data_IF_635740680119
#
_entry.id   IF_635740680119
#
_cell.length_a   1.000
_cell.length_b   1.000
_cell.length_c   1.000
_cell.angle_alpha   90.00
_cell.angle_beta   90.00
_cell.angle_gamma   90.00
#
_symmetry.space_group_name_H-M   'P 1'
#
loop_
_entity.id
_entity.type
_entity.pdbx_description
1 polymer ?
#
# COMPACT_ATOMS: atom_id res chain seq x y z
N UNK A 1 31.86 6.73 -56.21
CA UNK A 1 31.47 7.04 -54.66
C UNK A 1 31.35 8.40 -53.90
N UNK A 2 30.56 9.86 -54.29
CA UNK A 2 30.33 10.84 -54.04
C UNK A 2 30.88 11.50 -52.35
N UNK A 3 31.33 12.50 -52.81
CA UNK A 3 32.27 13.24 -51.46
C UNK A 3 30.85 13.42 -50.09
N UNK A 4 29.84 13.11 -50.52
CA UNK A 4 28.65 13.41 -49.11
C UNK A 4 28.97 12.16 -48.34
N UNK A 5 29.80 11.13 -48.66
CA UNK A 5 29.95 10.00 -47.56
C UNK A 5 31.42 10.17 -46.88
N UNK A 6 31.77 11.26 -46.90
CA UNK A 6 32.82 11.54 -46.17
C UNK A 6 32.90 13.00 -45.73
N UNK A 7 31.76 13.73 -45.48
CA UNK A 7 31.06 14.32 -44.72
C UNK A 7 30.37 13.77 -42.97
N UNK A 8 29.61 12.83 -43.55
CA UNK A 8 29.04 11.91 -42.70
C UNK A 8 30.53 11.71 -41.26
N UNK A 9 31.52 11.65 -41.80
CA UNK A 9 32.50 10.43 -40.88
C UNK A 9 33.04 11.54 -39.97
N UNK A 10 32.71 12.54 -39.78
CA UNK A 10 33.84 13.94 -39.23
C UNK A 10 32.88 14.36 -38.48
N UNK A 11 31.83 13.76 -38.07
CA UNK A 11 31.03 14.32 -36.76
C UNK A 11 31.62 14.01 -35.51
N UNK A 12 32.36 14.83 -35.05
CA UNK A 12 33.11 14.68 -33.52
C UNK A 12 31.37 15.10 -32.25
N UNK A 13 31.18 13.65 -31.97
CA UNK A 13 29.90 14.39 -31.28
C UNK A 13 30.62 14.81 -29.75
N UNK A 14 31.04 16.78 -29.77
CA UNK A 14 31.72 16.58 -28.86
C UNK A 14 30.32 16.93 -27.75
N UNK A 15 30.98 15.78 -26.55
CA UNK A 15 29.81 15.56 -25.68
C UNK A 15 30.06 16.58 -24.55
N UNK A 16 28.82 17.79 -24.81
CA UNK A 16 29.13 19.00 -24.03
C UNK A 16 28.96 18.76 -22.75
N UNK A 17 30.05 18.90 -21.84
CA UNK A 17 30.31 19.00 -20.94
C UNK A 17 28.85 19.41 -19.96
N UNK A 18 28.38 18.97 -19.45
CA UNK A 18 27.16 19.24 -18.34
C UNK A 18 27.51 20.26 -17.40
N UNK A 19 28.02 21.37 -17.48
CA UNK A 19 28.46 22.48 -16.20
C UNK A 19 27.54 22.55 -15.86
N UNK A 20 26.27 23.19 -16.08
CA UNK A 20 25.01 23.48 -15.67
C UNK A 20 24.56 22.31 -14.95
N UNK A 21 24.51 20.98 -15.23
CA UNK A 21 23.70 20.11 -14.55
C UNK A 21 24.70 19.54 -13.32
N UNK A 22 26.38 20.11 -13.25
CA UNK A 22 27.32 19.76 -12.02
C UNK A 22 26.98 21.21 -11.33
N UNK A 23 26.76 22.18 -11.58
CA UNK A 23 26.40 23.61 -10.90
C UNK A 23 25.57 23.53 -9.94
N UNK A 24 23.97 23.18 -10.71
CA UNK A 24 23.10 22.31 -9.95
C UNK A 24 23.01 21.57 -9.11
N UNK A 25 23.67 19.99 -9.46
CA UNK A 25 23.69 19.14 -8.37
C UNK A 25 24.40 19.94 -6.90
N UNK A 26 25.40 20.17 -7.18
CA UNK A 26 26.30 21.06 -5.91
C UNK A 26 25.46 21.68 -5.79
N UNK A 27 24.73 22.86 -6.06
CA UNK A 27 23.45 24.03 -5.12
C UNK A 27 22.94 23.20 -4.53
N UNK A 28 22.42 21.91 -5.18
CA UNK A 28 20.91 21.02 -4.47
C UNK A 28 21.43 20.46 -3.29
N UNK A 29 22.99 19.72 -3.45
CA UNK A 29 23.63 19.19 -2.09
C UNK A 29 23.84 20.11 -1.17
N UNK A 30 24.31 21.44 -1.41
CA UNK A 30 24.71 22.69 -0.52
C UNK A 30 23.23 23.09 0.01
N UNK A 31 21.98 23.24 -0.75
CA UNK A 31 20.82 23.29 0.29
C UNK A 31 20.40 21.74 1.12
N UNK A 32 20.39 20.75 0.58
CA UNK A 32 20.46 19.62 1.36
C UNK A 32 21.21 19.49 2.63
N UNK A 33 22.21 20.04 2.41
CA UNK A 33 22.99 20.02 3.45
C UNK A 33 23.16 21.35 4.42
N UNK A 34 22.79 22.19 4.75
CA UNK A 34 21.92 23.20 5.33
C UNK A 34 21.08 22.87 5.73
N UNK A 35 19.88 22.14 5.21
CA UNK A 35 18.85 21.55 6.32
C UNK A 35 19.05 20.40 7.01
N UNK A 36 19.90 19.81 6.80
CA UNK A 36 20.50 18.71 7.46
C UNK A 36 21.21 19.13 8.83
N UNK A 37 22.07 20.16 8.59
CA UNK A 37 23.01 20.88 9.36
C UNK A 37 21.94 21.62 10.05
N UNK A 38 20.89 22.38 10.09
CA UNK A 38 19.88 22.80 10.77
C UNK A 38 19.26 22.00 11.84
N UNK A 39 18.51 20.90 11.31
CA UNK A 39 17.77 19.82 11.80
C UNK A 39 18.67 19.33 13.07
N UNK A 40 20.03 19.05 12.79
CA UNK A 40 20.88 18.36 13.46
C UNK A 40 21.03 19.56 14.41
N UNK A 41 21.50 21.13 14.67
CA UNK A 41 22.22 21.65 15.68
C UNK A 41 20.74 22.81 16.53
N UNK A 42 19.62 22.62 15.63
CA UNK A 42 18.63 23.19 16.12
C UNK A 42 18.05 22.80 17.57
N UNK A 43 18.04 23.62 18.50
CA UNK A 43 17.81 23.01 19.83
C UNK A 43 16.29 22.75 20.07
N UNK A 44 15.36 23.28 18.94
CA UNK A 44 14.00 23.07 19.14
C UNK A 44 13.49 21.52 18.28
N UNK A 45 14.05 21.12 17.81
CA UNK A 45 14.06 19.56 17.89
C UNK A 45 14.19 18.40 18.51
N UNK A 46 15.11 18.55 19.97
CA UNK A 46 14.69 18.06 21.15
C UNK A 46 15.47 17.03 20.95
N UNK A 47 16.18 16.50 20.49
CA UNK A 47 16.91 15.13 20.48
C UNK A 47 17.30 14.59 21.62
N UNK A 48 17.79 15.21 22.53
CA UNK A 48 17.90 14.75 24.04
C UNK A 48 16.65 13.82 24.07
N UNK A 49 15.48 14.41 24.15
CA UNK A 49 13.58 13.92 24.24
C UNK A 49 13.89 13.03 23.23
N UNK A 50 13.92 13.03 22.13
CA UNK A 50 13.83 11.86 21.29
C UNK A 50 14.34 10.96 21.36
N UNK A 51 16.13 10.79 22.04
CA UNK A 51 16.59 9.81 22.47
C UNK A 51 16.40 9.08 23.93
N UNK A 52 15.37 9.82 24.75
CA UNK A 52 15.03 9.16 25.78
C UNK A 52 13.49 8.87 25.94
N UNK A 53 12.70 9.05 24.92
CA UNK A 53 11.61 8.51 24.29
C UNK A 53 11.32 7.03 23.30
N UNK A 54 12.64 7.18 22.64
CA UNK A 54 12.55 6.72 21.16
C UNK A 54 12.01 4.92 21.91
N UNK A 55 12.94 4.22 23.01
CA UNK A 55 12.67 3.10 23.56
C UNK A 55 11.30 3.03 25.01
N UNK A 56 10.35 4.13 25.34
CA UNK A 56 9.59 3.80 25.91
C UNK A 56 8.74 3.21 26.09
N UNK A 57 8.24 2.58 26.91
CA UNK A 57 7.38 1.15 26.82
C UNK A 57 6.01 1.92 26.48
N UNK A 58 5.52 2.52 26.41
CA UNK A 58 3.99 3.33 25.73
C UNK A 58 4.62 3.17 24.28
N UNK A 59 5.33 3.69 23.58
CA UNK A 59 5.63 3.42 22.62
C UNK A 59 6.03 2.82 21.83
N UNK A 60 6.54 1.61 22.37
CA UNK A 60 6.92 0.41 21.37
C UNK A 60 5.80 -0.43 21.88
N UNK A 61 4.50 -0.49 22.57
CA UNK A 61 3.34 -0.67 22.51
C UNK A 61 2.29 -0.48 21.70
N UNK A 62 2.64 0.68 21.62
CA UNK A 62 1.97 1.33 20.36
C UNK A 62 2.34 0.91 19.15
N UNK A 63 3.55 0.99 19.37
CA UNK A 63 4.25 0.63 17.43
C UNK A 63 3.93 -1.22 17.24
N UNK A 64 3.77 -1.99 18.35
CA UNK A 64 3.44 -3.33 18.47
C UNK A 64 1.84 -3.51 17.84
N UNK A 65 0.85 -2.97 18.55
CA UNK A 65 -0.21 -2.29 18.44
C UNK A 65 -0.46 -1.94 16.94
N UNK A 66 0.37 -1.21 16.00
CA UNK A 66 0.25 -0.44 14.61
C UNK A 66 0.22 -1.71 14.02
N UNK A 67 1.52 -2.43 14.01
CA UNK A 67 1.82 -4.13 13.53
C UNK A 67 0.94 -4.93 13.63
N UNK A 68 0.26 -5.34 14.71
CA UNK A 68 -1.19 -6.14 14.81
C UNK A 68 -2.37 -5.81 14.12
N UNK A 69 -2.79 -4.36 14.13
CA UNK A 69 -3.66 -3.56 13.26
C UNK A 69 -3.82 -3.58 11.53
N UNK A 70 -2.08 -3.46 11.09
CA UNK A 70 -1.80 -3.89 10.13
C UNK A 70 -2.32 -4.89 9.60
N UNK A 71 -1.86 -6.08 10.12
CA UNK A 71 -1.37 -7.57 9.91
C UNK A 71 -3.30 -8.21 9.61
N UNK A 72 -3.93 -7.23 10.59
CA UNK A 72 -5.26 -8.48 11.08
C UNK A 72 -5.80 -7.61 9.79
N UNK A 73 -6.12 -6.20 9.66
CA UNK A 73 -6.83 -5.78 8.57
C UNK A 73 -6.26 -6.05 7.23
N UNK A 74 -4.91 -6.06 7.19
CA UNK A 74 -4.87 -6.85 5.82
C UNK A 74 -4.66 -8.26 5.53
N UNK A 75 -4.78 -8.76 5.97
CA UNK A 75 -5.81 -10.17 6.39
C UNK A 75 -6.98 -10.29 6.12
N UNK A 76 -8.08 -9.80 6.87
CA UNK A 76 -8.97 -9.33 6.39
C UNK A 76 -10.00 -8.93 5.54
N UNK A 77 -8.62 -7.52 4.78
CA UNK A 77 -9.06 -7.42 3.89
C UNK A 77 -8.92 -7.84 2.65
N UNK A 78 -7.47 -8.27 2.52
CA UNK A 78 -7.31 -9.68 1.02
C UNK A 78 -8.60 -10.60 1.34
N UNK A 79 -8.56 -11.22 2.73
CA UNK A 79 -9.83 -12.24 1.97
C UNK A 79 -10.86 -11.81 1.73
N UNK A 80 -11.42 -10.68 1.90
CA UNK A 80 -12.87 -10.10 1.53
C UNK A 80 -12.56 -9.49 0.34
N UNK A 81 -11.38 -9.16 -0.08
CA UNK A 81 -11.34 -8.50 -1.39
C UNK A 81 -11.06 -9.48 -2.45
N UNK A 82 -10.74 -10.85 -1.81
CA UNK A 82 -10.40 -12.10 -2.76
C UNK A 82 -11.91 -12.32 -3.34
N UNK A 83 -12.81 -12.54 -2.45
CA UNK A 83 -14.49 -12.84 -2.45
C UNK A 83 -15.33 -11.46 -3.82
N UNK A 84 -15.00 -10.50 -2.84
CA UNK A 84 -15.34 -9.21 -4.11
C UNK A 84 -14.70 -9.19 -5.39
N UNK A 85 -13.42 -9.58 -5.76
CA UNK A 85 -13.00 -9.77 -6.98
C UNK A 85 -13.79 -11.03 -8.00
N UNK A 86 -13.81 -12.19 -6.40
CA UNK A 86 -14.25 -13.47 -7.44
C UNK A 86 -16.16 -13.41 -7.79
N UNK A 87 -16.92 -12.37 -7.13
CA UNK A 87 -18.08 -11.88 -7.39
C UNK A 87 -17.98 -11.19 -8.92
N UNK A 88 -17.00 -10.39 -9.35
CA UNK A 88 -16.96 -9.71 -10.44
C UNK A 88 -16.02 -10.11 -11.58
N UNK A 89 -15.90 -11.33 -11.48
CA UNK A 89 -15.43 -12.60 -12.74
C UNK A 89 -16.92 -12.76 -13.94
N UNK A 90 -16.67 -12.94 -14.73
CA UNK A 90 -18.08 -13.05 -15.78
C UNK A 90 -18.70 -14.14 -15.54
N UNK A 91 -20.14 -14.28 -14.68
CA UNK A 91 -21.11 -15.03 -14.85
C UNK A 91 -22.57 -14.49 -14.34
N UNK A 92 -22.49 -13.26 -13.61
CA UNK A 92 -23.98 -12.77 -12.70
C UNK A 92 -23.53 -11.47 -12.61
N UNK A 93 -24.39 -10.82 -13.25
CA UNK A 93 -24.06 -9.36 -13.42
C UNK A 93 -24.86 -8.78 -11.93
N UNK A 94 -25.69 -9.13 -11.14
CA UNK A 94 -25.92 -9.30 -9.65
C UNK A 94 -24.88 -8.64 -8.87
N UNK A 95 -24.22 -10.10 -8.63
CA UNK A 95 -23.24 -9.85 -7.58
C UNK A 95 -21.99 -8.92 -8.72
N UNK A 96 -21.53 -9.31 -9.69
CA UNK A 96 -20.82 -8.13 -9.94
C UNK A 96 -21.03 -6.96 -9.83
N UNK A 97 -22.63 -6.36 -9.77
CA UNK A 97 -22.73 -4.94 -9.23
C UNK A 97 -22.51 -4.65 -7.80
N UNK A 98 -23.55 -5.85 -7.03
CA UNK A 98 -23.06 -5.61 -5.66
C UNK A 98 -21.54 -5.47 -5.20
N UNK A 99 -20.29 -6.19 -5.79
CA UNK A 99 -19.53 -5.56 -5.75
C UNK A 99 -18.86 -4.54 -6.24
N UNK A 100 -19.49 -4.24 -7.73
CA UNK A 100 -19.05 -2.43 -8.10
C UNK A 100 -19.06 -1.63 -7.06
N UNK A 101 -20.49 -1.87 -6.48
CA UNK A 101 -21.31 -0.60 -5.61
C UNK A 101 -20.37 -0.70 -4.21
N UNK A 102 -19.86 -1.56 -4.02
CA UNK A 102 -18.83 -2.19 -2.59
C UNK A 102 -17.51 -1.34 -2.78
N UNK A 103 -16.94 -1.43 -4.03
CA UNK A 103 -15.87 -0.98 -4.40
C UNK A 103 -15.88 0.29 -4.85
N UNK A 104 -17.54 1.08 -5.51
CA UNK A 104 -17.14 2.54 -5.32
C UNK A 104 -17.33 3.04 -4.61
N UNK A 105 -18.07 2.45 -3.15
CA UNK A 105 -18.63 3.47 -2.12
C UNK A 105 -16.68 3.30 -0.98
N UNK A 106 -16.28 2.03 -0.85
CA UNK A 106 -15.43 2.17 0.21
C UNK A 106 -13.78 3.35 -0.25
N UNK A 107 -13.99 2.96 -1.78
CA UNK A 107 -12.76 3.78 -2.66
C UNK A 107 -13.11 5.31 -2.70
N UNK A 108 -14.17 5.52 -2.94
CA UNK A 108 -14.94 6.98 -2.83
C UNK A 108 -14.90 7.77 -1.73
N UNK A 109 -14.88 7.37 -0.46
CA UNK A 109 -14.79 8.05 0.54
C UNK A 109 -13.35 7.83 1.59
N UNK A 110 -13.38 9.02 2.22
CA UNK A 110 -12.19 9.28 3.00
C UNK A 110 -12.23 8.06 4.41
N UNK A 111 -11.11 7.55 4.32
CA UNK A 111 -10.58 6.09 5.16
C UNK A 111 -11.34 6.74 6.93
N UNK A 112 -10.60 7.97 7.03
CA UNK A 112 -10.96 8.67 8.35
C UNK A 112 -12.42 9.02 8.51
N UNK A 113 -13.30 9.04 7.61
CA UNK A 113 -14.53 9.68 7.69
C UNK A 113 -15.49 8.27 7.85
N UNK A 114 -14.74 6.44 7.24
CA UNK A 114 -15.34 5.85 7.60
C UNK A 114 -15.04 5.18 8.93
N UNK A 115 -14.25 5.25 9.40
CA UNK A 115 -13.51 5.14 11.20
C UNK A 115 -14.34 5.79 11.93
N UNK A 116 -14.84 7.07 11.62
CA UNK A 116 -15.27 7.44 12.49
C UNK A 116 -16.74 7.06 12.73
N UNK A 117 -17.70 6.64 11.64
CA UNK A 117 -18.85 6.29 10.95
C UNK A 117 -18.85 4.92 11.56
N UNK A 118 -18.11 4.23 11.66
CA UNK A 118 -17.66 2.84 12.63
C UNK A 118 -18.00 2.82 13.95
N UNK A 119 -16.92 3.62 14.62
CA UNK A 119 -17.05 3.70 16.08
C UNK A 119 -18.74 4.48 16.55
N UNK A 120 -19.37 5.42 15.81
CA UNK A 120 -20.29 6.08 16.15
C UNK A 120 -21.56 4.88 15.94
N UNK A 121 -21.51 3.83 15.09
CA UNK A 121 -22.30 3.40 14.97
C UNK A 121 -23.88 3.44 15.60
N UNK A 122 -23.82 2.94 17.08
CA UNK A 122 -24.53 2.58 17.92
C UNK A 122 -25.50 3.72 18.11
N UNK A 123 -25.01 5.34 17.68
CA UNK A 123 -26.19 6.16 17.71
C UNK A 123 -27.20 6.20 16.68
N UNK A 124 -26.97 4.92 15.57
CA UNK A 124 -28.27 4.54 14.61
C UNK A 124 -28.63 3.16 14.88
N UNK A 125 -27.99 2.55 15.75
CA UNK A 125 -28.13 0.95 15.58
C UNK A 125 -27.66 1.03 17.46
N UNK A 126 -28.55 1.30 18.56
CA UNK A 126 -28.32 0.78 19.73
C UNK A 126 -27.96 -0.52 19.66
N UNK A 127 -28.89 -1.39 19.20
CA UNK A 127 -29.29 -2.95 19.75
C UNK A 127 -28.43 -3.57 18.20
N UNK A 128 -27.98 -4.55 18.17
CA UNK A 128 -27.58 -5.04 16.82
C UNK A 128 -28.09 -6.54 16.81
N UNK A 129 -29.61 -6.56 16.06
CA UNK A 129 -30.21 -8.02 15.55
C UNK A 129 -29.97 -8.49 13.82
N UNK A 130 -30.23 -9.87 14.24
CA UNK A 130 -30.56 -10.67 12.97
C UNK A 130 -32.09 -10.98 13.11
N UNK A 131 -32.81 -10.36 11.76
CA UNK A 131 -34.06 -10.86 11.52
C UNK A 131 -34.38 -10.45 10.61
N UNK A 132 -35.83 -10.80 10.21
CA UNK A 132 -36.19 -10.67 8.97
C UNK A 132 -36.80 -9.12 9.22
N UNK A 133 -36.41 -8.11 7.85
CA UNK A 133 -37.00 -6.99 7.59
C UNK A 133 -38.47 -6.61 7.39
N UNK A 134 -38.96 -5.40 7.59
CA UNK A 134 -40.30 -5.17 8.18
C UNK A 134 -41.03 -5.63 9.15
N UNK A 135 -40.56 -5.97 10.18
CA UNK A 135 -41.10 -6.36 11.67
C UNK A 135 -41.41 -7.61 11.51
N UNK A 136 -40.51 -8.53 11.14
CA UNK A 136 -40.65 -10.06 11.07
C UNK A 136 -39.72 -10.64 12.35
N UNK A 137 -39.68 -11.92 13.00
CA UNK A 137 -38.85 -12.66 14.09
C UNK A 137 -37.57 -11.86 13.59
N UNK A 138 -36.82 -11.52 14.82
CA UNK A 138 -35.29 -10.87 14.95
C UNK A 138 -34.96 -11.73 16.17
N UNK A 139 -33.16 -12.04 16.30
CA UNK A 139 -32.91 -12.30 17.00
C UNK A 139 -31.84 -11.46 17.19
N UNK A 140 -32.08 -10.71 18.90
CA UNK A 140 -30.78 -9.44 19.64
C UNK A 140 -29.42 -10.46 19.60
N UNK A 141 -28.56 -9.72 19.17
CA UNK A 141 -27.15 -10.33 19.45
C UNK A 141 -26.62 -9.54 20.62
N UNK A 142 -27.08 -8.53 20.83
CA UNK A 142 -26.52 -7.69 21.56
C UNK A 142 -26.36 -5.71 21.50
N UNK A 143 -26.02 -4.85 22.56
CA UNK A 143 -25.86 -3.65 22.42
C UNK A 143 -24.71 -3.71 21.42
N UNK A 144 -25.09 -2.41 20.46
CA UNK A 144 -23.73 -1.96 19.13
C UNK A 144 -22.63 -1.80 20.17
N UNK A 145 -22.98 -1.06 21.36
CA UNK A 145 -21.15 -0.45 21.82
C UNK A 145 -20.30 -2.02 22.53
N UNK A 146 -21.11 -2.70 22.71
CA UNK A 146 -20.26 -4.20 23.28
C UNK A 146 -20.01 -4.94 22.46
N UNK A 147 -20.29 -4.80 20.98
CA UNK A 147 -20.24 -6.29 20.28
C UNK A 147 -19.33 -5.35 18.88
N UNK A 148 -19.37 -3.71 18.46
CA UNK A 148 -18.55 -3.15 18.46
C UNK A 148 -17.57 -2.39 18.80
N UNK A 149 -16.45 -2.84 19.75
CA UNK A 149 -15.68 -2.14 20.40
C UNK A 149 -14.99 -0.80 19.61
N UNK A 150 -13.92 0.05 20.25
CA UNK A 150 -13.40 0.95 19.30
C UNK A 150 -12.17 -0.22 18.24
N UNK A 151 -11.49 -0.42 18.94
CA UNK A 151 -10.88 -1.71 18.23
C UNK A 151 -11.41 -2.39 17.24
N UNK A 152 -12.47 -2.95 17.71
CA UNK A 152 -13.36 -3.67 16.34
C UNK A 152 -13.97 -2.69 15.30
N UNK A 153 -14.24 -1.34 16.38
CA UNK A 153 -14.75 -0.39 14.93
C UNK A 153 -13.80 0.21 13.75
N UNK A 154 -12.23 0.19 14.24
CA UNK A 154 -10.93 0.40 13.70
C UNK A 154 -11.01 -0.38 13.04
N UNK A 155 -10.70 -2.05 13.16
CA UNK A 155 -10.51 -3.36 12.41
C UNK A 155 -11.89 -3.01 11.15
N UNK A 156 -12.68 -3.41 11.64
CA UNK A 156 -13.82 -3.25 10.34
C UNK A 156 -13.95 -1.97 9.43
N UNK A 157 -13.72 -0.79 9.64
CA UNK A 157 -13.06 0.38 9.11
C UNK A 157 -11.94 0.45 8.22
N UNK A 158 -10.66 0.05 8.95
CA UNK A 158 -9.41 -0.85 7.93
C UNK A 158 -9.82 -1.87 7.17
N UNK A 159 -10.23 -2.59 7.47
CA UNK A 159 -10.47 -4.15 6.84
C UNK A 159 -11.48 -4.02 5.52
N UNK A 160 -12.45 -3.33 5.85
CA UNK A 160 -13.71 -2.77 4.62
C UNK A 160 -12.59 -2.04 3.64
N UNK A 161 -12.07 -0.31 4.32
CA UNK A 161 -11.55 -0.04 2.89
C UNK A 161 -10.58 -0.73 2.39
N UNK A 162 -9.50 -1.38 2.95
CA UNK A 162 -8.79 -2.22 1.80
C UNK A 162 -9.13 -3.41 1.72
N UNK A 163 -10.47 -4.10 1.59
CA UNK A 163 -11.06 -4.96 0.72
C UNK A 163 -11.77 -4.23 -0.61
N UNK A 164 -11.81 -3.04 -0.55
CA UNK A 164 -11.90 -2.82 -2.06
C UNK A 164 -10.59 -2.22 -2.68
N UNK A 165 -9.75 -1.87 -1.95
CA UNK A 165 -8.91 -1.81 -2.77
C UNK A 165 -7.81 -3.07 -3.28
N UNK A 166 -7.93 -4.21 -2.08
CA UNK A 166 -8.00 -5.18 -3.24
C UNK A 166 -8.68 -6.72 -3.58
N UNK A 167 -9.74 -6.03 -4.05
CA UNK A 167 -11.07 -6.66 -4.99
C UNK A 167 -10.34 -5.72 -5.89
N UNK A 168 -9.81 -4.78 -6.12
CA UNK A 168 -9.60 -4.26 -7.73
C UNK A 168 -8.55 -4.80 -7.94
N UNK A 169 -7.43 -4.55 -7.16
CA UNK A 169 -5.52 -5.43 -7.45
C UNK A 169 -5.68 -6.77 -7.91
N UNK A 170 -6.56 -7.53 -7.29
CA UNK A 170 -6.97 -8.95 -7.87
C UNK A 170 -7.56 -9.05 -9.25
N UNK A 171 -9.02 -8.20 -9.27
CA UNK A 171 -9.66 -8.31 -10.49
C UNK A 171 -8.25 -7.90 -11.84
N UNK A 172 -7.50 -7.18 -11.36
CA UNK A 172 -6.72 -6.21 -12.32
C UNK A 172 -5.64 -7.50 -12.59
N UNK A 173 -5.22 -8.20 -12.01
CA UNK A 173 -4.35 -9.40 -11.90
C UNK A 173 -4.98 -10.10 -12.50
N UNK A 174 -6.52 -10.44 -12.50
CA UNK A 174 -6.88 -11.83 -13.38
C UNK A 174 -7.45 -11.20 -14.72
N UNK A 175 -7.77 -9.97 -14.81
CA UNK A 175 -7.93 -9.48 -16.37
C UNK A 175 -6.59 -9.49 -16.89
N UNK A 176 -5.35 -9.30 -16.53
CA UNK A 176 -3.92 -9.14 -17.13
C UNK A 176 -3.48 -10.47 -17.68
N UNK A 177 -4.36 -11.97 -17.37
CA UNK A 177 -4.04 -12.57 -18.36
C UNK A 177 -4.36 -12.60 -19.52
N UNK A 178 -3.51 -13.32 -20.79
CA UNK A 178 -3.71 -13.25 -22.33
C UNK A 178 -5.19 -14.30 -22.40
N UNK A 179 -6.16 -14.10 -23.33
CA UNK A 179 -7.36 -14.18 -23.64
C UNK A 179 -6.94 -15.94 -24.36
N UNK A 180 -5.67 -16.02 -25.46
CA UNK A 180 -5.36 -16.71 -25.79
C UNK A 180 -5.01 -18.02 -25.05
N UNK A 181 -4.28 -17.58 -23.92
CA UNK A 181 -3.82 -18.77 -23.18
C UNK A 181 -5.24 -19.59 -22.27
N UNK A 182 -6.04 -18.71 -22.27
CA UNK A 182 -7.49 -19.47 -21.51
C UNK A 182 -8.11 -20.06 -22.74
N UNK A 183 -8.01 -19.44 -23.95
CA UNK A 183 -8.64 -20.43 -25.11
C UNK A 183 -7.78 -21.80 -25.28
N UNK A 184 -6.51 -21.57 -25.71
CA UNK A 184 -5.29 -22.80 -25.69
C UNK A 184 -5.59 -23.63 -24.24
N UNK A 185 -5.63 -23.47 -23.10
CA UNK A 185 -6.24 -24.19 -21.73
C UNK A 185 -7.33 -24.97 -22.36
N UNK A 186 -8.59 -24.38 -22.94
CA UNK A 186 -9.65 -24.59 -23.34
C UNK A 186 -9.47 -26.11 -23.97
N UNK A 187 -9.25 -25.72 -25.61
CA UNK A 187 -8.68 -26.43 -26.18
C UNK A 187 -8.22 -27.74 -25.76
N UNK A 188 -6.84 -27.70 -25.10
CA UNK A 188 -6.38 -28.93 -24.13
C UNK A 188 -7.35 -29.60 -23.61
N UNK A 189 -8.48 -29.22 -23.03
CA UNK A 189 -9.09 -29.57 -22.31
C UNK A 189 -9.52 -29.83 -21.02
N UNK A 190 -8.75 -28.72 -20.67
CA UNK A 190 -8.65 -27.96 -19.23
C UNK A 190 -9.80 -27.76 -18.05
N UNK A 191 -9.93 -28.53 -17.00
CA UNK A 191 -11.03 -28.05 -16.38
C UNK A 191 -11.17 -26.32 -15.88
N UNK A 192 -12.09 -25.67 -15.53
CA UNK A 192 -12.00 -24.89 -14.84
C UNK A 192 -11.05 -24.31 -13.84
N UNK A 193 -11.08 -25.64 -13.05
CA UNK A 193 -10.20 -25.60 -11.72
C UNK A 193 -8.69 -25.38 -12.37
N UNK A 194 -8.42 -26.90 -13.00
CA UNK A 194 -6.98 -26.71 -13.63
C UNK A 194 -6.31 -25.36 -14.18
N UNK A 195 -7.54 -24.94 -14.91
CA UNK A 195 -6.95 -23.40 -16.08
C UNK A 195 -6.66 -22.00 -14.42
N UNK A 196 -7.66 -21.97 -13.57
CA UNK A 196 -6.77 -21.26 -12.34
C UNK A 196 -5.75 -21.86 -11.97
N UNK A 197 -5.67 -23.17 -11.81
CA UNK A 197 -4.43 -22.90 -10.51
C UNK A 197 -3.13 -22.93 -11.71
N UNK A 198 -3.44 -23.35 -12.56
CA UNK A 198 -1.95 -23.42 -13.63
C UNK A 198 -1.50 -22.29 -14.73
N UNK A 199 -2.54 -21.98 -14.97
CA UNK A 199 -2.58 -21.25 -16.28
C UNK A 199 -2.69 -19.19 -15.34
N UNK A 200 -3.80 -19.28 -15.19
CA UNK A 200 -4.54 -18.24 -14.20
C UNK A 200 -3.03 -17.41 -13.10
N UNK A 201 -3.67 -18.15 -12.17
CA UNK A 201 -2.99 -17.94 -10.65
C UNK A 201 -1.41 -17.47 -10.76
N UNK A 202 -0.47 -18.28 -11.47
CA UNK A 202 0.14 -17.98 -11.60
C UNK A 202 1.29 -16.86 -12.26
N UNK A 203 0.39 -16.55 -13.63
CA UNK A 203 0.19 -15.15 -14.28
C UNK A 203 -0.41 -14.14 -13.26
N UNK A 204 -1.64 -14.10 -12.94
CA UNK A 204 -2.16 -13.47 -11.88
C UNK A 204 -1.47 -12.56 -10.69
N UNK A 205 -0.66 -13.67 -10.08
CA UNK A 205 0.31 -13.08 -8.71
C UNK A 205 1.47 -12.50 -9.29
N UNK A 206 1.97 -12.16 -10.44
CA UNK A 206 3.16 -11.46 -10.31
C UNK A 206 2.71 -10.08 -10.61
N UNK A 207 0.95 -9.98 -11.35
CA UNK A 207 0.69 -8.43 -10.99
C UNK A 207 0.30 -7.86 -10.16
N UNK A 208 -0.85 -9.02 -8.50
CA UNK A 208 -0.97 -8.90 -8.04
C UNK A 208 -0.23 -8.53 -6.58
N UNK A 209 1.07 -8.95 -6.62
CA UNK A 209 1.98 -9.28 -5.45
C UNK A 209 2.67 -8.05 -5.34
N UNK A 210 3.22 -7.19 -6.25
CA UNK A 210 3.72 -5.98 -6.34
C UNK A 210 2.93 -4.36 -5.67
N UNK A 211 1.67 -4.44 -6.27
CA UNK A 211 0.45 -3.05 -5.33
C UNK A 211 0.08 -3.68 -4.00
N UNK A 212 -0.13 -5.73 -3.74
CA UNK A 212 -0.79 -5.78 -2.62
C UNK A 212 0.52 -5.32 -1.03
N UNK A 213 2.11 -5.63 -2.08
CA UNK A 213 3.27 -5.05 -1.19
C UNK A 213 2.66 -3.34 -0.66
N UNK A 214 2.48 -2.73 -1.56
CA UNK A 214 2.35 -1.42 -1.47
C UNK A 214 1.10 -1.38 -0.37
N UNK A 215 -0.04 -1.84 -0.78
CA UNK A 215 -0.85 -1.66 0.21
C UNK A 215 -0.69 -1.85 1.38
N UNK A 216 -0.25 -2.75 1.80
CA UNK A 216 0.77 -3.24 3.75
C UNK A 216 1.70 -2.20 3.51
N UNK A 217 2.02 -1.79 2.91
CA UNK A 217 3.12 -0.45 3.25
C UNK A 217 2.39 0.84 4.01
N UNK A 218 0.89 0.93 2.79
CA UNK A 218 0.21 2.37 2.98
C UNK A 218 -1.01 1.68 3.95
N UNK A 219 -1.11 0.95 4.72
CA UNK A 219 -2.14 0.43 5.37
C UNK A 219 -1.28 0.57 6.98
N UNK A 220 -0.22 0.44 6.87
CA UNK A 220 1.01 0.15 8.12
C UNK A 220 0.74 2.42 8.50
N UNK A 221 0.90 3.21 7.64
CA UNK A 221 1.13 4.25 7.94
C UNK A 221 -0.47 4.37 8.72
N UNK A 222 -1.64 3.88 7.50
CA UNK A 222 -2.87 4.33 7.21
C UNK A 222 -3.71 3.93 8.93
N UNK A 223 -3.07 2.93 9.35
CA UNK A 223 -3.60 2.93 11.12
C UNK A 223 -2.89 3.98 12.08
N UNK A 224 -2.33 4.69 11.74
CA UNK A 224 -2.30 6.13 12.43
C UNK A 224 -3.69 6.51 12.86
N UNK A 225 -4.36 6.88 11.99
CA UNK A 225 -5.92 7.42 11.83
C UNK A 225 -6.85 7.21 12.86
N UNK A 226 -6.58 5.71 13.47
CA UNK A 226 -7.13 5.18 14.71
C UNK A 226 -6.70 5.97 15.78
N UNK A 227 -6.27 6.53 15.77
CA UNK A 227 -5.42 7.69 17.31
C UNK A 227 -6.97 8.73 17.42
N UNK A 228 -7.20 9.07 16.26
CA UNK A 228 -8.74 10.01 16.54
C UNK A 228 -9.73 8.85 17.46
N UNK A 229 -9.56 8.01 17.40
CA UNK A 229 -10.45 6.80 18.05
C UNK A 229 -9.79 6.34 19.81
N UNK A 230 -9.02 7.18 19.95
CA UNK A 230 -8.31 7.12 20.75
C UNK A 230 -7.73 5.56 21.34
N UNK A 231 -7.25 4.67 19.90
CA UNK A 231 -7.06 3.39 19.99
C UNK A 231 -5.55 4.42 20.50
N UNK A 232 -4.71 3.04 20.73
CA UNK A 232 -3.34 3.48 21.65
C UNK A 232 -2.20 2.74 20.87
N UNK A 233 -2.03 3.23 19.74
CA UNK A 233 -1.50 3.18 18.17
C UNK A 233 -0.13 4.02 18.39
N UNK A 234 0.98 3.58 17.40
CA UNK A 234 2.11 4.34 17.47
C UNK A 234 2.45 5.90 18.13
N UNK A 235 1.47 6.27 17.02
CA UNK A 235 0.96 7.82 17.02
C UNK A 235 0.13 8.45 18.42
N UNK A 236 -0.84 7.55 18.38
CA UNK A 236 -1.92 7.87 19.76
C UNK A 236 -1.14 7.45 21.24
N UNK A 237 0.02 7.04 21.07
CA UNK A 237 1.36 6.53 22.22
C UNK A 237 1.89 7.67 22.13
N UNK A 238 2.61 8.43 21.17
CA UNK A 238 3.12 9.58 21.55
C UNK A 238 1.73 11.14 21.77
N UNK A 239 1.03 10.99 21.23
CA UNK A 239 0.04 12.31 21.34
C UNK A 239 -0.14 12.20 23.10
N UNK A 240 -0.20 10.70 23.64
CA UNK A 240 -0.54 10.98 25.12
C UNK A 240 0.40 11.31 25.74
N UNK A 241 2.00 11.26 25.68
CA UNK A 241 2.91 11.28 26.38
C UNK A 241 2.86 12.96 26.01
N UNK A 242 3.17 13.57 24.69
CA UNK A 242 3.44 14.60 24.28
C UNK A 242 2.48 16.35 25.14
N UNK A 243 1.08 15.33 24.90
CA UNK A 243 -0.17 16.05 26.03
C UNK A 243 -0.06 16.11 27.65
N UNK A 244 0.70 15.50 28.09
CA UNK A 244 1.61 15.80 29.28
C UNK A 244 2.22 17.07 29.82
N UNK A 245 3.54 16.46 28.61
CA UNK A 245 4.80 17.26 28.81
C UNK A 245 5.08 18.34 27.87
N UNK A 246 4.43 18.61 26.81
CA UNK A 246 4.18 19.43 26.08
C UNK A 246 5.33 19.41 24.85
N UNK A 247 5.43 18.37 24.85
CA UNK A 247 7.02 17.79 23.93
C UNK A 247 6.70 17.46 22.66
N UNK A 248 6.07 18.15 21.85
CA UNK A 248 5.22 17.47 20.95
C UNK A 248 6.04 17.20 19.61
N UNK A 249 6.66 18.46 19.36
CA UNK A 249 8.09 17.81 18.06
C UNK A 249 9.01 16.68 18.47
N UNK A 250 9.57 16.70 19.54
CA UNK A 250 10.46 15.59 19.78
C UNK A 250 10.24 14.30 19.64
N UNK A 251 8.39 14.29 20.25
CA UNK A 251 8.06 12.99 20.29
C UNK A 251 7.29 12.74 18.83
N UNK A 252 6.47 13.77 18.22
CA UNK A 252 6.75 13.41 16.70
C UNK A 252 8.12 12.52 15.96
N UNK A 253 8.91 13.11 16.04
CA UNK A 253 9.82 12.62 15.83
C UNK A 253 10.29 11.60 15.77
N UNK A 254 9.87 10.78 16.81
CA UNK A 254 9.73 9.72 17.86
C UNK A 254 8.81 8.43 16.88
N UNK A 255 7.94 9.29 16.76
CA UNK A 255 6.73 8.25 15.68
C UNK A 255 7.47 7.79 14.34
N UNK A 256 7.93 9.15 13.65
CA UNK A 256 8.17 9.38 12.57
C UNK A 256 9.62 8.33 12.08
N UNK A 257 10.85 7.89 13.30
CA UNK A 257 11.86 7.32 13.34
C UNK A 257 11.22 5.95 13.64
N UNK A 258 10.11 5.70 13.98
CA UNK A 258 9.66 4.15 14.20
C UNK A 258 8.51 3.94 12.55
N UNK A 259 7.78 4.88 12.17
CA UNK A 259 7.50 4.33 10.97
C UNK A 259 8.45 4.54 9.99
N UNK A 260 9.45 5.18 9.81
CA UNK A 260 10.50 4.94 9.45
C UNK A 260 11.02 3.76 8.77
N UNK A 261 11.57 3.24 9.96
CA UNK A 261 11.60 1.49 10.54
C UNK A 261 11.14 0.90 9.72
N UNK A 262 9.99 0.98 10.33
CA UNK A 262 9.18 -0.21 10.31
C UNK A 262 8.60 -0.10 8.21
N UNK A 263 8.43 0.52 8.01
CA UNK A 263 7.78 1.34 6.38
C UNK A 263 9.65 0.40 5.85
N UNK A 264 10.34 0.74 5.65
CA UNK A 264 11.91 0.97 5.46
C UNK A 264 12.16 -1.05 5.70
N UNK A 265 11.74 -1.49 6.71
CA UNK A 265 11.78 -3.35 6.87
C UNK A 265 10.46 -3.97 6.05
N UNK A 266 9.04 -3.06 5.80
CA UNK A 266 8.21 -4.14 4.73
C UNK A 266 8.97 -3.91 3.31
N UNK A 267 9.46 -2.33 3.31
CA UNK A 267 10.03 -2.72 1.66
C UNK A 267 10.88 -3.08 1.18
N UNK A 268 12.07 -3.82 2.33
CA UNK A 268 13.14 -4.67 1.76
C UNK A 268 12.69 -5.72 1.73
N UNK A 269 11.46 -6.67 2.70
CA UNK A 269 11.09 -7.63 1.80
C UNK A 269 10.00 -7.18 0.95
N UNK A 270 8.97 -6.61 0.87
CA UNK A 270 8.62 -5.91 -0.40
C UNK A 270 9.36 -6.55 -1.79
N UNK A 271 10.57 -5.92 -1.86
CA UNK A 271 11.71 -5.90 -2.62
C UNK A 271 11.56 -7.26 -3.17
N UNK A 272 12.38 -7.81 -2.36
CA UNK A 272 12.97 -9.63 -2.39
C UNK A 272 11.49 -10.12 -2.51
N UNK A 273 10.32 -10.05 -2.54
CA UNK A 273 8.96 -11.05 -2.81
C UNK A 273 8.73 -10.28 -4.25
N UNK A 274 9.05 -8.78 -4.58
CA UNK A 274 8.68 -8.72 -6.15
C UNK A 274 10.11 -9.80 -6.79
N UNK A 275 11.30 -9.80 -6.35
CA UNK A 275 12.45 -10.09 -7.32
C UNK A 275 11.83 -11.31 -7.89
N UNK A 276 11.71 -12.29 -6.32
CA UNK A 276 11.21 -13.76 -6.45
C UNK A 276 9.96 -14.34 -7.80
N UNK A 277 8.79 -13.31 -7.36
CA UNK A 277 7.34 -13.36 -8.41
C UNK A 277 7.92 -12.66 -10.17
N UNK A 278 8.54 -11.57 -9.74
CA UNK A 278 9.36 -11.20 -11.14
C UNK A 278 10.23 -11.83 -12.19
N UNK A 279 10.75 -12.82 -11.76
CA UNK A 279 11.56 -14.09 -12.52
C UNK A 279 11.13 -14.37 -13.21
N UNK A 280 12.16 -13.93 -14.85
CA UNK A 280 10.70 -14.27 -16.16
C UNK A 280 10.04 -13.39 -17.11
N UNK A 281 9.65 -12.02 -16.44
CA UNK A 281 9.19 -10.62 -17.20
C UNK A 281 10.16 -9.92 -17.27
N UNK A 282 11.40 -9.86 -17.43
CA UNK A 282 12.45 -8.75 -17.59
C UNK A 282 11.58 -8.03 -19.30
N UNK A 283 11.34 -7.05 -18.73
CA UNK A 283 11.19 -6.18 -20.23
C UNK A 283 11.56 -6.01 -20.85
N UNK A 284 11.89 -6.31 -22.11
CA UNK A 284 13.09 -6.59 -22.96
C UNK A 284 13.86 -5.26 -22.70
N UNK A 285 15.45 -4.98 -22.65
CA UNK A 285 16.10 -3.94 -22.16
C UNK A 285 16.10 -3.73 -23.55
N UNK A 286 15.87 -2.83 -24.17
CA UNK A 286 16.13 -1.99 -25.73
C UNK A 286 17.78 -2.20 -25.64
N UNK A 287 18.39 -3.37 -25.80
CA UNK A 287 19.42 -3.50 -26.33
C UNK A 287 19.91 -2.09 -26.85
N UNK A 288 20.53 -1.16 -26.26
CA UNK A 288 21.21 -0.19 -27.22
C UNK A 288 22.22 -0.73 -28.29
N UNK A 289 21.89 -1.05 -29.72
CA UNK A 289 23.00 -1.54 -30.53
C UNK A 289 24.31 -1.10 -30.13
N UNK A 290 25.37 -1.26 -29.91
CA UNK A 290 26.52 -0.81 -29.55
C UNK A 290 26.67 -0.66 -31.32
N UNK A 291 27.13 0.12 -31.86
CA UNK A 291 27.26 0.00 -33.30
C UNK A 291 29.36 -0.79 -33.03
N UNK A 292 29.24 -1.76 -33.67
CA UNK A 292 30.37 -1.96 -33.74
C UNK A 292 30.62 -1.40 -34.68
N UNK A 293 32.23 -0.99 -34.33
CA UNK A 293 33.37 -0.57 -35.21
C UNK A 293 34.05 -1.62 -35.79
N UNK A 294 33.49 -2.28 -37.46
CA UNK A 294 33.88 -3.02 -37.89
C UNK A 294 34.72 -2.29 -38.83
N UNK A 295 35.95 -1.98 -39.51
CA UNK A 295 36.06 -1.27 -40.31
C UNK A 295 36.38 -2.00 -41.65
N UNK A 296 35.65 -1.41 -42.73
CA UNK A 296 35.23 -2.16 -44.39
C UNK A 296 37.00 -1.50 -44.67
N UNK A 297 37.33 -3.00 -45.19
CA UNK A 297 38.50 -3.14 -46.10
C UNK A 297 37.95 -2.45 -47.16
#
# INVERSE_FOLDING_TARGET
MTGLQRTLTSLEVHRRRRVGTLIGGVLLCLVVAFFLIDIATNPRFGWPVVGAYLFDPQVLQGMLLTIVLTAVAMTAGIALGVVLAIMRVPGNPVFAGVSGVYVWFFRGTPLLVQLIFWHNIAALYPVIALGLPFGGPSIVLGSANVLITPLGAALLGLSLNEAAYMAEIIRSGISSVDEGQLDAGRALGMTRSKLLRRVILPQAMRVVIPPTGNQVISMLKGTSLVSVLAISDLLYAVQSIYSLNYEVIPLLLVSCIWYLVLTTALSIVQSRLEERYGRGFTPRRIVRVKKSKEPIR
#
